data_IF_920770479891
#
_entry.id   IF_920770479891
#
_cell.length_a   1.000
_cell.length_b   1.000
_cell.length_c   1.000
_cell.angle_alpha   90.00
_cell.angle_beta   90.00
_cell.angle_gamma   90.00
#
_symmetry.space_group_name_H-M   'P 1'
#
loop_
_entity.id
_entity.type
_entity.pdbx_description
1 polymer ?
#
# COMPACT_ATOMS: atom_id res chain seq x y z
N UNK A 1 -10.81 6.57 1.52
CA UNK A 1 -11.12 6.84 3.47
C UNK A 1 -12.25 5.87 3.37
N UNK A 2 -13.13 4.91 2.86
CA UNK A 2 -14.38 4.30 3.22
C UNK A 2 -13.24 3.46 3.32
N UNK A 3 -12.32 2.23 2.79
CA UNK A 3 -12.29 1.10 2.81
C UNK A 3 -11.07 0.72 4.12
N UNK A 4 -9.99 1.94 4.60
CA UNK A 4 -9.34 2.02 5.49
C UNK A 4 -10.06 2.22 7.00
N UNK A 5 -10.67 2.83 7.25
CA UNK A 5 -11.59 3.06 8.12
C UNK A 5 -12.52 1.85 8.80
N UNK A 6 -13.21 1.30 7.38
CA UNK A 6 -14.03 -0.06 7.70
C UNK A 6 -12.66 -0.95 8.12
N UNK A 7 -11.47 -1.51 7.19
CA UNK A 7 -10.79 -2.47 7.74
C UNK A 7 -10.25 -2.50 9.03
N UNK A 8 -9.79 -1.46 9.61
CA UNK A 8 -9.83 -0.77 11.04
C UNK A 8 -10.97 -1.07 12.03
N UNK A 9 -11.97 -0.81 11.47
CA UNK A 9 -13.28 -1.72 12.81
C UNK A 9 -13.43 -3.31 12.82
N UNK A 10 -12.99 -3.46 11.48
CA UNK A 10 -12.68 -5.25 11.26
C UNK A 10 -11.57 -5.86 11.60
N UNK A 11 -10.34 -4.98 11.62
CA UNK A 11 -9.26 -5.63 12.76
C UNK A 11 -9.90 -5.37 14.25
N UNK A 12 -10.35 -4.44 14.89
CA UNK A 12 -10.71 -3.94 16.19
C UNK A 12 -11.75 -5.61 16.44
N UNK A 13 -12.66 -5.56 15.53
CA UNK A 13 -13.61 -6.45 16.15
C UNK A 13 -12.79 -7.49 16.04
N UNK A 14 -12.38 -8.18 15.50
CA UNK A 14 -11.38 -9.42 15.56
C UNK A 14 -10.56 -9.66 16.74
N UNK A 15 -9.70 -8.44 16.75
CA UNK A 15 -9.20 -8.26 17.94
C UNK A 15 -9.54 -8.92 19.07
N UNK A 16 -10.49 -8.22 19.64
CA UNK A 16 -11.68 -7.95 20.55
C UNK A 16 -12.07 -9.23 20.88
N UNK A 17 -12.41 -10.15 19.89
CA UNK A 17 -13.10 -11.50 19.66
C UNK A 17 -11.82 -12.33 20.20
N UNK A 18 -10.80 -12.29 19.80
CA UNK A 18 -9.57 -13.00 19.75
C UNK A 18 -9.22 -13.13 21.45
N UNK A 19 -9.25 -11.17 21.87
CA UNK A 19 -8.76 -11.17 22.85
C UNK A 19 -9.91 -12.24 24.09
N UNK A 20 -10.96 -11.86 24.30
CA UNK A 20 -11.66 -12.86 24.62
C UNK A 20 -11.37 -14.28 24.37
N UNK A 21 -11.55 -14.96 23.63
CA UNK A 21 -10.88 -16.08 23.01
C UNK A 21 -9.38 -16.44 24.35
N UNK A 22 -8.54 -15.57 23.81
CA UNK A 22 -7.65 -15.70 24.70
C UNK A 22 -7.91 -15.91 26.22
N UNK A 23 -8.79 -15.09 26.68
CA UNK A 23 -8.73 -14.76 28.23
C UNK A 23 -9.59 -16.21 28.40
N UNK A 24 -10.67 -16.86 27.91
CA UNK A 24 -11.49 -18.05 27.98
C UNK A 24 -10.49 -19.14 27.97
N UNK A 25 -9.27 -18.98 27.11
CA UNK A 25 -8.26 -20.41 27.14
C UNK A 25 -7.38 -20.14 28.35
N UNK A 26 -6.80 -18.59 29.18
CA UNK A 26 -6.27 -18.70 30.01
C UNK A 26 -7.08 -19.18 31.41
N UNK A 27 -8.14 -18.88 31.08
CA UNK A 27 -8.97 -19.68 32.49
C UNK A 27 -9.38 -20.77 32.35
N UNK A 28 -9.22 -21.86 31.62
CA UNK A 28 -9.30 -22.79 31.09
C UNK A 28 -7.87 -23.69 31.60
N UNK A 29 -6.95 -23.13 31.89
CA UNK A 29 -5.46 -23.54 32.15
C UNK A 29 -5.10 -24.03 30.68
N UNK A 30 -5.17 -24.16 29.50
CA UNK A 30 -4.64 -25.00 28.46
C UNK A 30 -3.63 -23.99 28.40
N UNK A 31 -2.56 -24.88 28.20
CA UNK A 31 -0.99 -24.32 28.58
C UNK A 31 -0.32 -23.22 27.68
N UNK A 32 0.15 -22.60 28.24
CA UNK A 32 0.77 -20.90 27.55
C UNK A 32 1.40 -21.28 26.27
N UNK A 33 1.77 -21.88 25.64
CA UNK A 33 1.70 -22.41 24.30
C UNK A 33 0.38 -22.04 23.59
N UNK A 34 -0.96 -22.41 23.82
CA UNK A 34 -2.68 -22.16 23.19
C UNK A 34 -2.14 -20.23 23.13
N UNK A 35 -1.95 -20.14 23.85
CA UNK A 35 -2.48 -18.78 24.37
C UNK A 35 -1.31 -17.54 23.57
N UNK A 36 -0.19 -18.14 23.71
CA UNK A 36 0.73 -17.68 22.80
C UNK A 36 0.68 -17.84 21.44
N UNK A 37 0.56 -18.87 20.75
CA UNK A 37 -0.03 -18.98 19.25
C UNK A 37 -0.99 -18.30 18.93
N UNK A 38 -2.25 -18.62 19.76
CA UNK A 38 -3.44 -17.40 19.41
C UNK A 38 -2.95 -16.21 19.11
N UNK A 39 -2.14 -15.49 19.94
CA UNK A 39 -1.66 -13.97 19.69
C UNK A 39 -0.99 -13.78 18.30
N UNK A 40 0.04 -15.26 18.13
CA UNK A 40 1.04 -14.85 17.17
C UNK A 40 -0.33 -14.69 15.46
N UNK A 41 -0.93 -15.56 15.70
CA UNK A 41 -2.07 -16.00 14.80
C UNK A 41 -2.68 -14.76 14.68
N UNK A 42 -2.98 -13.82 15.52
CA UNK A 42 -4.01 -12.82 15.51
C UNK A 42 -3.65 -11.32 15.16
N UNK A 43 -2.50 -11.37 15.64
CA UNK A 43 -1.38 -10.22 14.99
C UNK A 43 -1.04 -10.41 13.76
N UNK A 44 -0.66 -11.58 13.40
CA UNK A 44 -0.26 -11.82 11.80
C UNK A 44 -1.48 -11.18 11.00
N UNK A 45 -2.53 -11.83 11.20
CA UNK A 45 -3.73 -11.90 10.23
C UNK A 45 -4.12 -9.91 10.32
N UNK A 46 -4.11 -9.65 11.43
CA UNK A 46 -4.14 -8.13 11.63
C UNK A 46 -3.21 -7.23 10.94
N UNK A 47 -2.16 -7.89 10.81
CA UNK A 47 -0.98 -7.25 10.19
C UNK A 47 -1.61 -7.22 8.42
N UNK A 48 -1.51 -8.47 7.94
CA UNK A 48 -2.41 -9.04 7.00
C UNK A 48 -3.31 -8.29 6.36
N UNK A 49 -4.29 -7.98 7.00
CA UNK A 49 -5.56 -6.86 6.91
C UNK A 49 -5.28 -5.93 6.52
N UNK A 50 -4.22 -5.27 7.48
CA UNK A 50 -3.79 -3.64 7.32
C UNK A 50 -2.83 -3.45 6.06
N UNK A 51 -1.91 -4.54 5.42
CA UNK A 51 -1.22 -4.30 4.73
C UNK A 51 -1.45 -4.71 3.13
N UNK A 52 -2.67 -5.31 3.21
CA UNK A 52 -3.38 -5.45 2.47
C UNK A 52 -3.91 -4.18 1.87
N UNK A 53 -4.52 -2.92 2.58
CA UNK A 53 -5.06 -1.63 2.47
C UNK A 53 -4.12 -0.58 2.71
N UNK A 54 -2.96 -0.85 2.85
CA UNK A 54 -1.98 0.51 3.64
C UNK A 54 -0.79 0.05 3.01
N UNK A 55 0.00 0.76 1.46
CA UNK A 55 1.13 0.36 1.31
C UNK A 55 2.40 0.35 2.14
N UNK A 56 2.28 1.38 3.00
CA UNK A 56 3.31 1.68 4.03
C UNK A 56 3.76 0.44 5.03
N UNK A 57 2.32 -0.40 5.78
CA UNK A 57 2.43 -1.07 6.23
C UNK A 57 3.02 -2.39 5.53
N UNK A 58 2.49 -2.78 4.16
CA UNK A 58 2.82 -3.70 3.51
C UNK A 58 4.31 -3.92 3.73
N UNK A 59 4.79 -2.22 3.09
CA UNK A 59 6.61 -2.87 2.71
C UNK A 59 7.22 -3.04 4.52
N UNK A 60 6.79 -2.55 5.61
CA UNK A 60 6.63 -3.12 7.09
C UNK A 60 6.89 -4.43 7.23
N UNK A 61 5.67 -5.02 6.63
CA UNK A 61 5.55 -6.55 6.41
C UNK A 61 6.94 -6.78 5.82
N UNK A 62 6.82 -6.68 4.82
CA UNK A 62 7.40 -7.14 3.62
C UNK A 62 7.95 -8.49 3.62
N UNK A 63 8.88 -9.35 3.28
CA UNK A 63 9.10 -10.76 3.82
C UNK A 63 8.87 -11.41 4.66
N UNK A 64 8.46 -10.90 5.95
CA UNK A 64 7.77 -11.56 7.05
C UNK A 64 6.49 -12.27 6.42
N UNK A 65 5.63 -11.83 5.72
CA UNK A 65 4.66 -12.36 5.48
C UNK A 65 4.32 -13.74 5.09
N UNK A 66 5.47 -14.37 4.53
CA UNK A 66 5.93 -15.56 4.32
C UNK A 66 5.53 -16.68 5.46
N UNK A 67 6.66 -16.42 6.27
CA UNK A 67 6.76 -16.76 7.79
C UNK A 67 5.34 -17.09 8.49
N UNK A 68 4.77 -16.07 8.58
CA UNK A 68 3.43 -15.50 9.07
C UNK A 68 2.65 -16.07 8.64
N UNK A 69 2.19 -16.18 7.14
CA UNK A 69 1.25 -16.41 6.48
C UNK A 69 1.03 -18.36 6.92
N UNK A 70 2.41 -19.09 6.53
CA UNK A 70 2.44 -20.49 7.09
C UNK A 70 2.21 -20.44 8.41
N UNK A 71 2.58 -19.87 9.37
CA UNK A 71 2.07 -20.17 10.80
C UNK A 71 0.93 -20.02 11.27
N UNK A 72 0.07 -18.61 10.62
CA UNK A 72 -1.49 -18.93 10.88
C UNK A 72 -2.13 -20.14 9.94
N UNK A 73 -1.67 -20.31 8.53
CA UNK A 73 -2.87 -21.74 7.77
C UNK A 73 -2.02 -22.70 9.14
N UNK A 74 -0.77 -23.00 9.68
CA UNK A 74 -0.56 -23.75 9.93
C UNK A 74 -1.65 -23.88 11.56
N UNK A 75 -1.83 -22.84 12.30
CA UNK A 75 -2.11 -23.21 13.53
C UNK A 75 -3.62 -22.87 13.64
N UNK A 76 -4.16 -22.32 12.79
CA UNK A 76 -5.58 -22.01 12.42
C UNK A 76 -6.16 -23.40 11.98
N UNK A 77 -5.86 -23.78 10.93
CA UNK A 77 -6.35 -25.63 10.55
C UNK A 77 -5.82 -26.44 11.60
N UNK A 78 -5.00 -26.19 12.86
CA UNK A 78 -4.82 -27.69 13.89
C UNK A 78 -6.10 -26.82 14.63
N UNK A 79 -6.45 -25.83 15.21
CA UNK A 79 -7.65 -25.45 15.54
C UNK A 79 -8.70 -25.92 15.34
N UNK A 80 -9.04 -25.48 13.88
CA UNK A 80 -9.94 -26.20 13.57
C UNK A 80 -10.10 -27.63 13.57
N UNK A 81 -9.37 -28.50 12.86
CA UNK A 81 -9.11 -29.77 13.48
C UNK A 81 -9.50 -30.27 14.54
N UNK A 82 -9.28 -29.59 15.54
CA UNK A 82 -9.25 -29.88 17.41
C UNK A 82 -10.06 -29.72 17.80
N UNK A 83 -10.92 -28.41 17.36
CA UNK A 83 -12.40 -28.10 17.66
C UNK A 83 -13.37 -29.11 16.69
N UNK A 84 -13.20 -29.47 15.60
CA UNK A 84 -14.01 -30.73 14.79
C UNK A 84 -14.03 -32.14 15.72
N UNK A 85 -12.76 -32.46 15.80
CA UNK A 85 -12.28 -33.81 16.75
C UNK A 85 -13.23 -33.86 17.51
N UNK A 86 -12.89 -33.05 18.22
CA UNK A 86 -13.55 -32.46 19.81
C UNK A 86 -15.30 -32.33 19.96
N UNK A 87 -15.58 -32.29 18.53
CA UNK A 87 -17.45 -32.17 18.81
C UNK A 87 -17.63 -33.53 18.15
N UNK A 88 -16.78 -34.61 17.36
CA UNK A 88 -17.17 -35.81 16.88
C UNK A 88 -17.26 -36.93 17.99
N UNK A 89 -16.02 -36.41 19.33
CA UNK A 89 -16.00 -37.78 20.17
C UNK A 89 -16.77 -37.69 21.41
N UNK A 90 -17.92 -36.80 21.06
CA UNK A 90 -18.90 -36.42 22.50
C UNK A 90 -20.31 -36.69 21.42
N UNK A 91 -20.31 -38.02 20.79
CA UNK A 91 -21.68 -38.23 19.89
C UNK A 91 -22.66 -39.10 21.39
N UNK A 92 -22.53 -39.21 22.59
CA UNK A 92 -23.92 -39.41 23.43
C UNK A 92 -24.97 -38.54 24.14
N UNK A 93 -24.73 -37.52 23.90
CA UNK A 93 -25.59 -36.56 24.06
C UNK A 93 -25.59 -34.75 23.21
N UNK A 94 -26.11 -34.95 22.00
CA UNK A 94 -25.34 -33.40 21.36
C UNK A 94 -26.34 -32.33 22.00
N UNK A 95 -25.38 -31.75 23.28
CA UNK A 95 -25.92 -31.03 23.90
C UNK A 95 -26.11 -29.17 22.90
N UNK A 96 -26.99 -28.41 23.28
CA UNK A 96 -26.99 -27.44 22.17
C UNK A 96 -25.61 -26.33 22.74
N UNK A 97 -24.81 -26.11 23.41
CA UNK A 97 -23.82 -25.91 23.75
C UNK A 97 -22.69 -26.38 22.56
N UNK A 98 -22.88 -27.66 22.26
CA UNK A 98 -21.25 -27.82 21.01
C UNK A 98 -21.92 -27.41 20.30
N UNK A 99 -23.57 -27.62 19.32
CA UNK A 99 -23.61 -26.66 18.45
C UNK A 99 -23.51 -25.46 18.26
N UNK A 100 -23.36 -24.44 19.24
CA UNK A 100 -22.95 -23.06 18.82
C UNK A 100 -21.40 -23.05 19.16
N UNK A 101 -20.84 -23.80 19.67
CA UNK A 101 -19.32 -24.07 19.78
C UNK A 101 -19.19 -24.01 18.25
N UNK A 102 -19.42 -25.26 17.41
CA UNK A 102 -19.26 -25.50 16.01
C UNK A 102 -19.45 -24.66 15.21
N UNK A 103 -20.39 -23.99 15.16
CA UNK A 103 -20.93 -22.57 14.34
C UNK A 103 -20.50 -21.50 14.67
N UNK A 104 -20.06 -21.21 15.69
CA UNK A 104 -18.73 -20.30 16.50
C UNK A 104 -17.73 -20.25 15.33
N UNK A 105 -17.12 -21.64 15.45
CA UNK A 105 -16.11 -22.37 15.57
C UNK A 105 -15.59 -21.72 13.37
N UNK A 106 -16.96 -22.60 12.83
CA UNK A 106 -16.74 -22.31 11.73
C UNK A 106 -17.22 -20.80 11.42
N UNK A 107 -18.54 -19.70 12.01
CA UNK A 107 -18.03 -18.83 11.85
C UNK A 107 -16.57 -17.91 11.87
N UNK A 108 -15.86 -18.08 12.60
CA UNK A 108 -14.73 -17.75 13.42
C UNK A 108 -13.45 -17.86 11.90
N UNK A 109 -13.57 -19.17 11.19
CA UNK A 109 -12.84 -19.75 10.34
C UNK A 109 -13.29 -18.80 8.88
N UNK A 110 -14.43 -18.94 8.69
CA UNK A 110 -14.64 -18.14 7.10
C UNK A 110 -14.68 -16.55 7.74
N UNK A 111 -16.05 -16.22 8.65
CA UNK A 111 -15.71 -14.94 8.92
C UNK A 111 -14.53 -13.91 9.28
N UNK A 112 -13.49 -14.55 10.00
CA UNK A 112 -12.27 -13.68 10.49
C UNK A 112 -11.11 -14.14 9.92
N UNK A 113 -10.74 -15.42 9.83
CA UNK A 113 -9.56 -15.94 9.24
C UNK A 113 -9.48 -16.31 7.43
N UNK A 114 -10.33 -16.12 7.08
CA UNK A 114 -10.14 -16.82 5.75
C UNK A 114 -9.78 -15.34 4.59
N UNK A 115 -10.69 -14.32 5.36
CA UNK A 115 -10.00 -13.14 4.67
C UNK A 115 -8.95 -12.50 4.43
N UNK A 116 -8.36 -13.26 6.37
CA UNK A 116 -6.66 -12.89 6.56
C UNK A 116 -5.93 -13.31 5.72
N UNK A 117 -5.88 -14.98 5.67
CA UNK A 117 -5.34 -15.81 5.07
C UNK A 117 -5.04 -15.15 3.55
N UNK A 118 -6.42 -14.65 2.87
CA UNK A 118 -6.14 -14.28 1.74
C UNK A 118 -5.81 -12.88 1.26
N UNK A 119 -6.15 -12.20 2.21
CA UNK A 119 -5.14 -10.85 2.46
C UNK A 119 -3.53 -11.33 2.58
N UNK A 120 -2.96 -12.13 3.23
CA UNK A 120 -1.78 -12.36 3.05
C UNK A 120 -1.34 -13.09 2.02
N UNK A 121 -2.15 -13.72 1.63
CA UNK A 121 -1.72 -14.48 0.10
C UNK A 121 -1.44 -13.60 -1.14
N UNK A 122 -2.21 -12.58 -0.89
CA UNK A 122 -1.80 -11.33 -2.49
C UNK A 122 -1.09 -10.65 -1.26
N UNK A 123 -0.78 -10.68 -0.47
CA UNK A 123 1.10 -9.92 0.37
C UNK A 123 1.97 -10.72 -0.12
N UNK A 124 2.01 -12.33 -0.12
CA UNK A 124 2.78 -13.16 -0.71
C UNK A 124 3.28 -13.19 -1.99
N UNK A 125 1.88 -13.20 -3.03
CA UNK A 125 2.50 -12.66 -4.39
C UNK A 125 2.59 -11.13 -4.89
N UNK A 126 2.55 -10.61 -4.22
CA UNK A 126 3.20 -9.24 -4.41
C UNK A 126 4.55 -9.52 -4.62
N UNK A 127 5.16 -10.02 -3.73
CA UNK A 127 6.35 -10.35 -3.19
C UNK A 127 7.13 -10.71 -4.73
N UNK A 128 6.17 -12.45 -5.68
CA UNK A 128 6.67 -12.77 -6.34
C UNK A 128 6.48 -12.38 -7.84
N UNK A 129 5.44 -11.32 -7.86
CA UNK A 129 4.59 -10.86 -8.85
C UNK A 129 4.25 -8.95 -8.52
N UNK A 130 5.41 -8.03 -8.38
CA UNK A 130 5.12 -6.93 -7.95
C UNK A 130 4.54 -6.01 -8.79
N UNK A 131 2.86 -5.21 -8.61
CA UNK A 131 2.43 -4.23 -9.42
C UNK A 131 1.23 -5.28 -10.18
N UNK A 132 1.43 -6.58 -10.37
CA UNK A 132 0.09 -7.07 -11.26
C UNK A 132 -1.19 -7.73 -10.30
N UNK A 133 -0.97 -7.18 -8.91
CA UNK A 133 -2.08 -7.65 -7.72
C UNK A 133 -3.15 -6.26 -7.87
N UNK A 134 -4.54 -6.44 -8.14
CA UNK A 134 -5.36 -5.49 -7.16
C UNK A 134 -5.04 -4.71 -6.05
N UNK A 135 -4.98 -4.07 -5.33
CA UNK A 135 -4.81 -3.63 -3.92
C UNK A 135 -5.52 -2.17 -4.22
N UNK A 136 -6.62 -2.19 -3.08
CA UNK A 136 -7.27 -0.85 -3.05
C UNK A 136 -6.58 0.20 -2.89
N UNK A 137 -4.97 0.27 -2.66
CA UNK A 137 -4.63 1.49 -2.31
C UNK A 137 -2.97 1.13 -2.90
N UNK A 138 -2.80 0.89 -3.94
CA UNK A 138 -1.51 0.67 -5.12
C UNK A 138 -0.52 2.46 -4.51
N UNK A 139 0.49 1.88 -4.22
CA UNK A 139 1.73 2.96 -4.73
C UNK A 139 1.50 3.91 -5.28
N UNK A 140 1.39 4.97 -5.25
CA UNK A 140 1.50 6.35 -6.24
C UNK A 140 2.44 5.73 -7.45
N UNK A 141 2.79 5.65 -8.81
CA UNK A 141 4.09 5.48 -9.49
C UNK A 141 5.06 6.48 -9.69
N UNK A 142 4.51 7.76 -9.45
CA UNK A 142 5.33 8.36 -9.25
C UNK A 142 5.38 9.19 -7.68
N UNK A 143 6.58 9.06 -7.13
CA UNK A 143 6.66 10.35 -5.77
C UNK A 143 7.61 11.26 -5.98
N UNK A 144 7.40 12.45 -5.02
CA UNK A 144 8.45 13.54 -5.14
C UNK A 144 8.45 13.78 -4.15
N UNK A 145 10.19 14.17 -4.12
CA UNK A 145 10.40 14.06 -2.24
C UNK A 145 11.44 15.76 -2.92
N UNK A 146 12.01 16.21 -1.59
CA UNK A 146 10.53 17.06 -0.98
C UNK A 146 9.25 17.39 -0.52
N UNK A 147 8.58 17.25 0.50
CA UNK A 147 7.11 17.36 -0.29
C UNK A 147 6.77 18.76 0.12
N UNK A 148 7.73 19.86 0.84
CA UNK A 148 7.71 20.96 1.03
C UNK A 148 9.40 21.47 0.15
N UNK A 149 8.84 22.98 -0.19
CA UNK A 149 10.39 22.94 -1.39
C UNK A 149 10.33 24.41 -1.13
N UNK A 150 11.76 24.76 -0.52
CA UNK A 150 11.94 26.57 -0.91
C UNK A 150 13.09 26.67 -1.40
N UNK A 151 13.05 27.91 -1.39
CA UNK A 151 14.60 28.43 -2.66
C UNK A 151 15.46 28.24 -2.88
N UNK A 152 16.31 27.35 -3.55
CA UNK A 152 17.16 27.04 -3.21
C UNK A 152 17.93 25.48 -3.31
N UNK A 153 16.66 24.30 -2.91
CA UNK A 153 15.90 22.67 -3.07
C UNK A 153 16.06 22.87 -4.44
N UNK A 154 15.85 20.99 -3.88
CA UNK A 154 15.65 20.86 -5.50
C UNK A 154 14.35 19.75 -5.27
N UNK A 155 14.02 19.39 -6.42
CA UNK A 155 12.30 18.32 -6.25
C UNK A 155 13.38 17.12 -7.21
N UNK A 156 12.86 15.83 -6.02
CA UNK A 156 13.47 14.66 -6.46
C UNK A 156 12.54 13.93 -7.17
N UNK A 157 11.87 13.65 -8.22
CA UNK A 157 10.64 12.97 -8.85
C UNK A 157 11.72 10.93 -8.79
N UNK A 158 10.58 10.10 -7.76
CA UNK A 158 11.16 9.09 -8.29
C UNK A 158 9.82 8.45 -9.11
N UNK A 159 10.38 7.50 -10.01
CA UNK A 159 9.10 6.57 -10.58
C UNK A 159 9.23 5.32 -9.97
N UNK A 160 8.32 4.04 -10.26
CA UNK A 160 8.39 2.73 -9.74
C UNK A 160 8.80 1.99 -11.09
N UNK A 161 8.29 2.29 -12.00
CA UNK A 161 9.26 1.72 -13.53
C UNK A 161 10.07 3.13 -14.29
N UNK A 162 10.74 2.53 -14.87
CA UNK A 162 11.21 3.26 -15.88
C UNK A 162 10.47 4.37 -16.59
N UNK A 163 10.11 5.44 -16.68
CA UNK A 163 8.80 6.39 -17.47
C UNK A 163 9.48 7.70 -17.60
N UNK A 164 9.05 8.30 -18.55
CA UNK A 164 9.15 9.41 -18.85
C UNK A 164 9.23 9.33 -20.66
N UNK A 165 8.43 10.64 -21.14
CA UNK A 165 8.04 10.96 -22.63
C UNK A 165 8.03 12.45 -22.30
N UNK A 166 7.13 13.21 -21.56
CA UNK A 166 7.11 14.72 -21.55
C UNK A 166 6.84 14.57 -19.73
N UNK A 167 7.49 15.91 -19.56
CA UNK A 167 7.40 16.60 -17.93
C UNK A 167 6.44 17.85 -17.92
N UNK A 168 5.45 18.03 -17.54
CA UNK A 168 4.93 19.15 -17.24
C UNK A 168 4.11 19.51 -15.80
N UNK A 169 4.64 20.78 -15.55
CA UNK A 169 4.80 21.26 -14.18
C UNK A 169 3.31 22.13 -14.14
N UNK A 170 2.51 22.19 -13.34
CA UNK A 170 0.70 23.07 -13.47
C UNK A 170 1.29 24.21 -12.25
N UNK A 171 1.71 24.97 -12.31
CA UNK A 171 1.36 26.07 -11.27
C UNK A 171 0.45 26.13 -10.47
N UNK A 172 0.62 26.97 -9.17
CA UNK A 172 -0.57 27.54 -8.55
C UNK A 172 -1.85 28.12 -9.06
N UNK A 173 -0.75 29.28 -10.12
CA UNK A 173 -1.64 30.26 -10.88
C UNK A 173 -2.39 29.51 -11.80
N UNK A 174 -2.58 27.74 -12.15
CA UNK A 174 -3.57 27.29 -12.73
C UNK A 174 -2.74 27.34 -14.41
N UNK A 175 -1.11 27.90 -14.18
CA UNK A 175 -0.36 27.65 -15.47
C UNK A 175 0.33 26.64 -16.07
N UNK A 176 0.18 25.54 -16.91
CA UNK A 176 0.68 24.56 -17.40
C UNK A 176 2.14 25.18 -18.17
N UNK A 177 3.21 24.73 -17.39
CA UNK A 177 4.86 24.57 -18.44
C UNK A 177 5.44 23.42 -18.28
N UNK A 178 5.99 23.06 -19.56
CA UNK A 178 6.22 22.21 -20.30
C UNK A 178 7.99 22.05 -20.08
N UNK A 179 8.26 21.38 -18.75
CA UNK A 179 9.90 21.53 -18.43
C UNK A 179 10.95 20.82 -19.46
N UNK A 180 10.14 19.17 -19.77
CA UNK A 180 10.78 18.41 -21.35
C UNK A 180 9.61 18.23 -22.20
N UNK A 181 10.02 18.58 -23.22
CA UNK A 181 9.06 18.11 -24.39
C UNK A 181 8.69 16.55 -24.51
N UNK A 182 7.97 16.10 -24.97
CA UNK A 182 7.09 14.90 -25.65
C UNK A 182 8.51 14.74 -27.21
N UNK A 183 9.67 13.97 -27.05
CA UNK A 183 9.75 13.66 -28.12
C UNK A 183 9.33 12.19 -28.84
N UNK A 184 9.59 12.10 -29.77
CA UNK A 184 9.28 10.72 -30.19
C UNK A 184 10.26 9.75 -30.52
N UNK A 185 10.34 8.30 -29.77
CA UNK A 185 11.58 7.74 -30.04
C UNK A 185 11.84 7.92 -31.40
N UNK A 186 13.33 7.62 -30.83
CA UNK A 186 14.42 7.65 -32.72
C UNK A 186 14.45 9.05 -33.10
N UNK A 187 13.91 10.02 -32.73
CA UNK A 187 14.00 11.26 -33.59
C UNK A 187 15.16 12.06 -32.59
N UNK A 188 15.71 11.89 -31.31
CA UNK A 188 16.43 12.25 -30.36
C UNK A 188 18.09 12.61 -30.68
N UNK A 189 18.17 13.36 -30.08
CA UNK A 189 19.78 13.93 -30.26
C UNK A 189 20.11 12.95 -28.95
N UNK A 190 21.79 11.71 -29.38
CA UNK A 190 22.51 10.99 -28.42
C UNK A 190 22.54 12.12 -27.21
N UNK A 191 22.19 11.61 -25.70
CA UNK A 191 22.01 12.17 -24.58
C UNK A 191 20.76 12.98 -24.28
N UNK A 192 19.89 13.63 -25.27
CA UNK A 192 19.05 14.23 -24.69
C UNK A 192 17.87 13.97 -24.42
N UNK A 193 17.62 12.68 -24.23
CA UNK A 193 15.98 11.35 -23.76
C UNK A 193 16.08 11.71 -22.26
N UNK A 194 14.92 12.67 -21.95
CA UNK A 194 14.28 12.37 -20.60
C UNK A 194 13.24 10.58 -20.84
N UNK A 195 14.58 9.91 -21.47
CA UNK A 195 13.79 9.01 -21.61
C UNK A 195 13.91 7.45 -20.31
N UNK A 196 12.58 6.89 -20.10
CA UNK A 196 12.42 5.78 -19.30
C UNK A 196 13.89 6.47 -17.87
N UNK A 197 13.59 7.19 -17.25
CA UNK A 197 14.36 7.61 -16.25
C UNK A 197 13.59 7.06 -14.58
N UNK A 198 14.22 6.07 -13.92
CA UNK A 198 13.92 5.93 -12.58
C UNK A 198 13.71 7.32 -11.33
N UNK A 199 14.50 7.97 -11.91
CA UNK A 199 14.62 9.17 -11.17
C UNK A 199 15.29 10.33 -11.87
N UNK A 200 14.85 11.30 -11.38
CA UNK A 200 14.94 12.82 -12.29
C UNK A 200 14.89 14.11 -10.77
N UNK A 201 16.04 14.87 -11.29
CA UNK A 201 16.22 15.76 -9.74
C UNK A 201 16.28 17.26 -10.68
N UNK A 202 15.12 18.30 -9.91
CA UNK A 202 15.45 19.40 -10.66
C UNK A 202 15.64 20.47 -9.45
N UNK A 203 16.32 21.36 -9.85
CA UNK A 203 16.25 22.66 -8.40
C UNK A 203 15.56 23.98 -9.40
N UNK A 204 14.75 23.72 -7.86
CA UNK A 204 13.72 25.44 -8.03
C UNK A 204 14.29 26.62 -8.23
N UNK A 205 15.78 26.82 -8.71
CA UNK A 205 16.41 28.14 -9.02
C UNK A 205 16.62 27.83 -10.67
N UNK A 206 16.69 26.62 -10.56
CA UNK A 206 17.54 26.83 -11.90
C UNK A 206 16.60 26.28 -13.72
N UNK A 207 15.43 25.42 -12.73
CA UNK A 207 14.12 24.66 -13.82
C UNK A 207 13.17 26.33 -14.25
N UNK A 208 13.74 25.68 -15.89
CA UNK A 208 12.66 26.28 -16.78
C UNK A 208 11.80 25.76 -17.35
N UNK A 209 10.67 26.10 -17.49
CA UNK A 209 9.75 25.60 -18.62
C UNK A 209 9.16 26.59 -19.59
N UNK A 210 8.28 25.61 -20.61
CA UNK A 210 7.69 26.59 -21.93
C UNK A 210 6.32 26.27 -21.72
N UNK A 211 5.50 27.25 -21.65
CA UNK A 211 3.84 27.88 -21.75
C UNK A 211 2.90 27.07 -23.05
N UNK A 212 4.17 27.23 -24.59
CA UNK A 212 3.88 26.33 -25.50
C UNK A 212 4.88 26.20 -26.26
N UNK A 213 4.86 25.71 -27.50
CA UNK A 213 6.09 24.77 -28.27
C UNK A 213 6.71 26.60 -28.68
N UNK A 214 7.71 26.69 -28.72
CA UNK A 214 8.72 27.80 -29.22
C UNK A 214 8.32 28.85 -28.61
N UNK A 215 7.90 29.24 -27.21
CA UNK A 215 7.59 30.26 -26.27
C UNK A 215 8.79 30.87 -25.67
N UNK A 216 9.10 31.89 -24.69
CA UNK A 216 10.40 31.79 -24.14
C UNK A 216 10.22 31.13 -22.71
N UNK A 217 11.45 30.43 -22.91
CA UNK A 217 11.62 30.06 -21.18
C UNK A 217 11.46 30.76 -20.24
N UNK A 218 10.47 30.24 -18.80
CA UNK A 218 10.00 30.87 -17.97
C UNK A 218 10.39 30.26 -16.34
N UNK A 219 11.17 30.68 -15.45
CA UNK A 219 10.96 29.85 -14.58
C UNK A 219 9.75 29.05 -13.94
N UNK A 220 9.79 27.64 -13.39
CA UNK A 220 8.79 27.14 -13.22
C UNK A 220 8.41 27.62 -11.70
N UNK A 221 9.25 27.77 -10.39
CA UNK A 221 8.88 28.04 -9.42
C UNK A 221 9.00 29.40 -8.63
N UNK A 222 7.71 30.19 -9.04
CA UNK A 222 7.95 31.75 -8.91
C UNK A 222 6.74 31.99 -7.96
N UNK A 223 5.79 30.89 -7.48
CA UNK A 223 4.70 31.50 -6.63
C UNK A 223 4.44 30.77 -5.44
N UNK A 224 4.23 30.79 -4.01
CA UNK A 224 4.28 30.01 -2.94
C UNK A 224 2.78 29.53 -3.62
N UNK A 225 2.63 28.03 -3.19
CA UNK A 225 1.91 27.03 -3.21
C UNK A 225 2.06 25.86 -3.48
N UNK A 226 0.80 25.28 -4.19
CA UNK A 226 0.90 23.70 -4.55
C UNK A 226 1.26 23.63 -6.24
N UNK A 227 2.30 22.70 -6.65
CA UNK A 227 2.44 22.67 -7.59
C UNK A 227 2.24 21.08 -8.05
N UNK A 228 1.91 20.92 -9.39
CA UNK A 228 1.54 19.31 -9.73
C UNK A 228 2.75 19.02 -10.83
N UNK A 229 3.56 17.95 -10.46
CA UNK A 229 4.32 17.42 -11.51
C UNK A 229 3.55 16.58 -11.87
N UNK A 230 3.81 16.08 -13.42
CA UNK A 230 2.92 15.82 -14.41
C UNK A 230 3.82 14.93 -15.33
N UNK A 231 4.15 13.55 -15.43
CA UNK A 231 5.20 12.82 -16.11
C UNK A 231 4.27 11.83 -17.10
N UNK A 232 4.61 12.18 -18.34
CA UNK A 232 3.31 11.33 -19.32
C UNK A 232 4.25 9.89 -19.73
N UNK A 233 3.06 9.21 -20.18
CA UNK A 233 3.98 7.81 -21.22
C UNK A 233 3.72 7.72 -22.46
N UNK A 234 4.80 7.76 -23.48
CA UNK A 234 4.55 6.92 -24.39
C UNK A 234 3.75 6.34 -24.95
N UNK A 235 3.39 5.46 -24.07
CA UNK A 235 2.54 3.93 -24.41
C UNK A 235 0.98 4.55 -24.16
N UNK A 236 0.37 5.69 -23.22
CA UNK A 236 -0.51 5.77 -23.27
C UNK A 236 -0.60 7.60 -22.76
N UNK A 237 -1.22 8.77 -23.62
CA UNK A 237 -1.26 9.81 -23.27
C UNK A 237 -2.25 10.46 -21.34
N UNK A 238 -3.02 9.28 -21.48
CA UNK A 238 -4.26 8.97 -20.58
C UNK A 238 -3.20 8.25 -19.10
N UNK A 239 -2.23 7.49 -19.25
CA UNK A 239 -1.42 6.93 -18.17
C UNK A 239 -0.36 7.86 -17.96
N UNK A 240 -1.13 9.27 -17.35
CA UNK A 240 0.20 10.49 -16.76
C UNK A 240 0.37 10.10 -15.33
N UNK A 241 1.47 9.93 -14.76
CA UNK A 241 1.68 9.79 -13.71
C UNK A 241 1.82 10.98 -12.66
N UNK A 242 1.15 11.18 -11.46
CA UNK A 242 0.99 12.94 -10.77
C UNK A 242 1.89 12.98 -9.59
N UNK A 243 2.32 13.88 -9.37
CA UNK A 243 3.03 14.12 -7.69
C UNK A 243 2.61 15.25 -7.63
N UNK A 244 2.79 15.98 -6.31
CA UNK A 244 2.44 16.93 -5.75
C UNK A 244 3.33 17.67 -4.66
N UNK A 245 3.92 18.68 -4.44
CA UNK A 245 5.09 19.75 -4.12
C UNK A 245 4.54 20.79 -3.84
N UNK A 246 4.58 21.57 -2.26
CA UNK A 246 4.25 22.88 -2.03
C UNK A 246 5.87 23.45 -1.97
N UNK A 247 5.84 24.74 -2.63
CA UNK A 247 6.73 25.63 -2.76
C UNK A 247 6.52 26.85 -1.82
N UNK A 248 7.01 27.04 -1.19
CA UNK A 248 7.24 28.08 -0.51
C UNK A 248 8.76 29.61 -0.44
N UNK A 249 7.87 30.65 -1.63
CA UNK A 249 9.06 31.35 -2.20
C UNK A 249 9.55 32.34 -1.06
N UNK A 250 9.75 32.37 0.28
CA UNK A 250 9.90 33.13 1.37
C UNK A 250 8.78 34.41 1.42
N UNK A 251 8.29 35.13 2.13
CA UNK A 251 8.14 36.77 2.40
C UNK A 251 9.49 37.17 1.46
N UNK A 252 9.60 37.79 0.22
CA UNK A 252 10.33 38.65 -0.02
C UNK A 252 10.55 39.79 0.54
#
# INVERSE_FOLDING_TARGET
MGIWNSTLVYVGARTLLAGAMIALLLRRQVGPWYAGGQVVSDLSCAAFLLGYVNPDIRDDIGLLVVPLLLFVLYWEATRFLDNRRAAAVRDDEESTLDTVLRVYGSLWAFGFVMPAVLAGGFLMFELLAPGEWPFPNPRPGLVCGPVQLEPGTAVTMRMSVPHGAELSVFTPAGRSLVVVPFVRKGTQPLGAGFDYMARLTLGTDTVTGFAAPGSRAERVFTDSGVYVLRVSSEAEFNASQVCRVRYNAGKS
#
